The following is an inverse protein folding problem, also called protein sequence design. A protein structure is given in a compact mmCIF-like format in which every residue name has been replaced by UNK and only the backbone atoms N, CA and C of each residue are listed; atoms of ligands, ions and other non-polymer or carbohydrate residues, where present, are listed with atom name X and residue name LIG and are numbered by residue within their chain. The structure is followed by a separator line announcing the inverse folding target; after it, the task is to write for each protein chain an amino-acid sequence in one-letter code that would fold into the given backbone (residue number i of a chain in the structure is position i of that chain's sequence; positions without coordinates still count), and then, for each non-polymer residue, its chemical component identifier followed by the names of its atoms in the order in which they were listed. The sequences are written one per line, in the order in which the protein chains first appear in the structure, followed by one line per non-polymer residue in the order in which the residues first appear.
data_IF_953825837204
#
_entry.id   IF_953825837204
#
_cell.length_a   1.000
_cell.length_b   1.000
_cell.length_c   1.000
_cell.angle_alpha   90.00
_cell.angle_beta   90.00
_cell.angle_gamma   90.00
#
_symmetry.space_group_name_H-M   'P 1'
#
loop_
_entity.id
_entity.type
_entity.pdbx_description
1 polymer ?
#
# COMPACT_ATOMS: atom_id res chain seq x y z
N UNK A 1 9.42 -47.06 40.89
CA UNK A 1 10.43 -45.62 41.16
C UNK A 1 10.21 -44.43 39.80
N UNK A 2 9.84 -43.58 41.10
CA UNK A 2 9.33 -42.47 40.12
C UNK A 2 9.73 -41.08 41.26
N UNK A 3 10.15 -39.90 40.11
CA UNK A 3 11.09 -38.85 40.98
C UNK A 3 10.56 -37.77 40.08
N UNK A 4 9.79 -36.66 40.68
CA UNK A 4 9.60 -35.69 40.71
C UNK A 4 9.54 -34.67 41.60
N UNK A 5 10.03 -33.69 42.06
CA UNK A 5 11.28 -32.84 42.69
C UNK A 5 9.67 -31.48 42.13
N UNK A 6 9.18 -31.18 43.43
CA UNK A 6 8.16 -29.50 44.32
C UNK A 6 9.43 -29.13 44.30
N UNK A 7 9.05 -27.58 44.03
CA UNK A 7 9.85 -26.72 44.59
C UNK A 7 9.03 -25.47 45.25
N UNK A 8 8.69 -25.39 46.29
CA UNK A 8 7.10 -24.19 46.62
C UNK A 8 8.72 -23.42 47.87
N UNK A 9 8.38 -22.24 47.44
CA UNK A 9 8.57 -21.05 48.30
C UNK A 9 7.36 -20.46 49.46
N UNK A 10 8.20 -20.61 50.51
CA UNK A 10 7.88 -20.11 52.05
C UNK A 10 6.82 -18.74 52.26
N UNK A 11 5.96 -18.87 52.61
CA UNK A 11 5.21 -17.85 53.16
C UNK A 11 5.71 -17.97 54.63
N UNK A 12 5.86 -16.57 55.52
CA UNK A 12 6.50 -16.22 56.71
C UNK A 12 5.19 -15.83 57.69
N UNK A 13 4.87 -16.23 58.46
CA UNK A 13 3.63 -15.40 59.70
C UNK A 13 4.42 -14.79 60.42
N UNK A 14 3.07 -13.65 61.06
CA UNK A 14 3.54 -13.73 62.51
C UNK A 14 1.49 -12.62 62.46
N UNK A 15 1.63 -13.25 64.07
CA UNK A 15 0.31 -13.10 64.57
C UNK A 15 0.46 -12.11 65.81
N UNK A 16 -0.81 -10.98 66.08
CA UNK A 16 -0.99 -10.76 67.39
C UNK A 16 -1.87 -9.54 67.46
N UNK A 17 -3.13 -10.04 68.13
CA UNK A 17 -4.50 -9.19 68.68
C UNK A 17 -4.30 -8.73 69.75
N UNK A 18 -4.50 -7.33 69.98
CA UNK A 18 -4.83 -6.87 71.65
C UNK A 18 -5.85 -5.44 71.26
N UNK A 19 -6.92 -5.63 72.60
CA UNK A 19 -8.30 -5.12 72.93
C UNK A 19 -8.51 -3.06 72.95
N UNK A 20 -9.27 -2.55 73.08
CA UNK A 20 -9.63 -1.55 72.27
C UNK A 20 -9.91 -0.10 73.37
N UNK A 21 -10.25 1.48 72.71
CA UNK A 21 -10.79 1.89 73.43
C UNK A 21 -11.60 3.02 72.50
N UNK A 22 -12.69 2.97 73.03
CA UNK A 22 -13.44 4.47 72.33
C UNK A 22 -13.09 5.34 72.24
N UNK A 23 -13.54 6.53 71.21
CA UNK A 23 -13.95 7.94 70.97
C UNK A 23 -12.94 9.04 72.21
N UNK A 24 -12.88 9.80 71.30
CA UNK A 24 -13.50 11.07 71.07
C UNK A 24 -13.07 11.78 69.54
N UNK A 25 -14.25 12.84 69.59
CA UNK A 25 -14.69 13.11 67.43
C UNK A 25 -13.66 14.69 67.87
N UNK A 26 -12.66 14.54 66.98
CA UNK A 26 -12.13 15.98 66.70
C UNK A 26 -12.18 16.26 65.21
N UNK A 27 -12.67 16.90 64.57
CA UNK A 27 -12.74 17.68 63.31
C UNK A 27 -11.47 18.52 62.82
N UNK A 28 -11.05 17.86 61.52
CA UNK A 28 -9.25 18.11 61.00
C UNK A 28 -10.22 19.06 60.02
N UNK A 29 -9.23 20.17 59.26
CA UNK A 29 -9.68 20.88 57.89
C UNK A 29 -9.46 20.20 57.13
N UNK A 30 -9.84 20.58 55.87
CA UNK A 30 -10.00 19.82 54.22
C UNK A 30 -8.66 20.26 53.86
N UNK A 31 -8.46 19.31 53.18
CA UNK A 31 -7.24 19.40 52.43
C UNK A 31 -7.43 20.41 51.24
N UNK A 32 -6.34 21.08 51.10
CA UNK A 32 -5.88 22.13 49.58
C UNK A 32 -5.39 21.12 48.32
N UNK A 33 -6.16 21.25 47.16
CA UNK A 33 -5.63 20.79 45.92
C UNK A 33 -4.44 20.98 45.32
N UNK A 34 -3.17 19.93 45.41
CA UNK A 34 -1.62 20.55 44.51
C UNK A 34 -2.15 20.40 42.89
N UNK A 35 -1.49 21.82 42.45
CA UNK A 35 -1.57 21.84 41.02
C UNK A 35 -1.24 20.69 40.14
N UNK A 36 -1.63 20.64 38.85
CA UNK A 36 -1.14 19.83 37.92
C UNK A 36 -0.20 20.88 37.05
N UNK A 37 0.66 19.84 36.68
CA UNK A 37 1.56 20.77 35.51
C UNK A 37 1.29 20.47 34.16
N UNK A 38 1.24 21.92 33.71
CA UNK A 38 0.71 22.31 31.83
C UNK A 38 1.50 21.39 31.05
N UNK A 39 0.31 20.82 30.49
CA UNK A 39 1.45 19.94 29.17
C UNK A 39 2.05 20.94 27.99
N UNK A 40 3.14 20.49 27.60
CA UNK A 40 4.14 21.61 26.86
C UNK A 40 3.04 21.31 25.16
N UNK A 41 3.09 22.37 24.22
CA UNK A 41 2.65 22.54 23.23
C UNK A 41 3.61 21.68 22.17
N UNK A 42 2.98 20.42 21.64
CA UNK A 42 3.54 19.86 20.56
C UNK A 42 3.44 20.78 19.13
N UNK A 43 4.32 20.82 18.26
CA UNK A 43 4.91 21.73 16.91
C UNK A 43 4.34 21.12 16.44
N UNK A 44 3.14 22.01 15.65
CA UNK A 44 1.85 21.89 14.56
C UNK A 44 3.01 21.51 13.60
N UNK A 45 2.87 20.65 12.51
CA UNK A 45 3.64 20.08 11.37
C UNK A 45 3.32 21.80 10.35
N UNK A 46 3.98 21.96 9.40
CA UNK A 46 3.84 23.30 8.48
C UNK A 46 2.73 22.81 7.59
N UNK A 47 1.71 23.36 6.89
CA UNK A 47 0.85 23.49 5.73
C UNK A 47 1.88 23.29 4.28
N UNK A 48 1.99 21.89 4.43
CA UNK A 48 2.39 21.90 2.79
C UNK A 48 1.62 22.42 1.64
N UNK A 49 2.47 23.26 1.06
CA UNK A 49 1.42 24.02 -0.59
C UNK A 49 0.53 22.84 -1.11
N UNK A 50 -0.08 23.07 -1.62
CA UNK A 50 -1.14 22.59 -1.88
C UNK A 50 -0.29 22.26 -3.50
N UNK A 51 -0.04 21.34 -4.29
CA UNK A 51 0.23 20.95 -5.20
C UNK A 51 -0.88 21.25 -6.47
N UNK A 52 -0.05 22.08 -6.96
CA UNK A 52 -1.11 22.95 -8.13
C UNK A 52 -1.37 21.05 -9.26
N UNK A 53 -2.43 21.01 -9.10
CA UNK A 53 -2.60 19.71 -10.35
C UNK A 53 -1.84 20.05 -11.89
N UNK A 54 -1.49 19.15 -12.13
CA UNK A 54 -0.23 19.51 -13.23
C UNK A 54 -1.02 19.43 -14.42
N UNK A 55 -0.67 20.19 -15.60
CA UNK A 55 -0.94 20.49 -16.93
C UNK A 55 -0.38 21.15 -17.45
N UNK A 56 -0.67 20.52 -18.84
CA UNK A 56 0.49 20.77 -20.21
C UNK A 56 0.25 19.28 -20.99
N UNK A 57 1.22 19.63 -22.12
CA UNK A 57 1.33 18.24 -22.64
C UNK A 57 2.53 17.53 -21.86
N UNK A 58 2.08 16.04 -21.98
CA UNK A 58 2.41 14.81 -21.47
C UNK A 58 3.29 13.65 -22.30
N UNK A 59 4.14 13.60 -22.39
CA UNK A 59 4.70 12.55 -23.58
C UNK A 59 4.78 11.28 -22.85
N UNK A 60 3.63 10.13 -23.12
CA UNK A 60 3.61 9.18 -23.07
C UNK A 60 4.74 8.43 -23.32
N UNK A 61 5.92 7.78 -22.24
CA UNK A 61 6.72 6.89 -22.66
C UNK A 61 6.14 4.85 -22.89
N UNK A 62 6.70 4.21 -23.62
CA UNK A 62 6.50 2.62 -24.00
C UNK A 62 6.33 2.16 -22.55
N UNK A 63 5.47 0.82 -22.00
CA UNK A 63 5.68 0.31 -21.12
C UNK A 63 7.34 -0.30 -20.63
N UNK A 64 7.35 -0.32 -19.24
CA UNK A 64 8.45 -1.14 -19.06
C UNK A 64 9.94 -0.30 -19.69
N UNK A 65 11.19 -1.13 -19.49
CA UNK A 65 12.40 -0.45 -19.82
C UNK A 65 12.84 0.05 -20.90
N UNK A 66 11.84 0.92 -21.85
CA UNK A 66 12.18 1.06 -23.35
C UNK A 66 12.07 2.43 -23.79
N UNK A 67 12.69 2.94 -24.62
CA UNK A 67 12.89 4.94 -25.02
C UNK A 67 12.68 5.60 -24.34
N UNK A 68 12.32 5.49 -22.62
CA UNK A 68 12.51 6.47 -22.16
C UNK A 68 14.00 7.82 -22.02
N UNK A 69 14.66 7.54 -23.11
CA UNK A 69 16.25 8.02 -22.95
C UNK A 69 15.58 8.49 -24.74
N UNK A 70 14.53 8.73 -25.06
CA UNK A 70 14.98 9.70 -26.13
C UNK A 70 14.83 11.19 -25.88
N UNK A 71 16.28 11.74 -26.43
CA UNK A 71 16.84 12.88 -25.65
C UNK A 71 15.43 14.27 -26.09
N UNK A 72 15.31 14.42 -27.22
CA UNK A 72 14.09 14.92 -27.87
C UNK A 72 13.16 15.24 -26.81
N UNK A 73 12.23 14.10 -26.23
CA UNK A 73 11.47 14.51 -25.36
C UNK A 73 11.59 15.33 -24.12
N UNK A 74 12.60 15.43 -23.46
CA UNK A 74 13.14 16.08 -22.68
C UNK A 74 13.79 17.47 -22.71
N UNK A 75 14.12 17.81 -24.31
CA UNK A 75 14.65 19.21 -24.45
C UNK A 75 13.46 19.76 -25.84
N UNK A 76 11.94 19.32 -25.71
CA UNK A 76 11.46 19.48 -26.62
C UNK A 76 10.52 20.79 -25.52
N UNK A 77 10.25 21.86 -25.88
CA UNK A 77 9.93 23.01 -25.37
C UNK A 77 7.91 22.94 -25.26
N UNK A 78 7.74 22.47 -26.26
CA UNK A 78 6.17 22.04 -26.11
C UNK A 78 5.72 20.92 -25.36
N UNK A 79 6.63 20.00 -24.54
CA UNK A 79 6.29 19.02 -23.74
C UNK A 79 6.44 19.41 -22.16
N UNK A 80 5.52 19.71 -21.81
CA UNK A 80 5.30 19.67 -20.23
C UNK A 80 5.87 18.91 -19.25
N UNK A 81 5.66 17.40 -19.34
CA UNK A 81 5.76 16.27 -18.60
C UNK A 81 6.09 14.83 -19.55
N UNK A 82 6.91 14.15 -18.52
CA UNK A 82 6.75 12.86 -18.74
C UNK A 82 6.14 11.48 -18.03
N UNK A 83 5.48 11.08 -19.09
CA UNK A 83 4.31 10.02 -17.78
C UNK A 83 5.04 8.68 -18.43
N UNK A 84 5.66 8.40 -17.26
CA UNK A 84 6.47 6.86 -17.32
C UNK A 84 5.75 5.59 -16.98
N UNK A 85 5.79 4.65 -17.73
CA UNK A 85 5.38 3.60 -17.67
C UNK A 85 5.95 2.17 -16.68
N UNK A 86 6.14 1.86 -16.17
CA UNK A 86 6.68 0.74 -15.58
C UNK A 86 5.89 -0.68 -14.85
N UNK A 87 6.30 -1.82 -15.60
CA UNK A 87 5.77 -2.97 -14.69
C UNK A 87 5.81 -2.99 -13.30
N UNK A 88 4.95 -3.51 -12.46
CA UNK A 88 5.16 -4.53 -11.10
C UNK A 88 6.51 -4.86 -10.87
N UNK A 89 6.07 -5.92 -11.73
CA UNK A 89 6.83 -7.50 -11.85
C UNK A 89 8.15 -7.08 -11.77
N UNK A 90 8.75 -5.84 -12.83
CA UNK A 90 9.94 -5.34 -13.28
C UNK A 90 10.52 -4.34 -12.20
N UNK A 91 9.84 -3.58 -11.01
CA UNK A 91 9.99 -2.86 -10.30
C UNK A 91 10.19 -3.49 -9.12
N UNK A 92 9.41 -4.57 -8.72
CA UNK A 92 9.09 -4.95 -7.65
C UNK A 92 9.56 -6.72 -7.64
N UNK A 93 10.69 -7.08 -7.62
CA UNK A 93 11.33 -8.54 -8.21
C UNK A 93 11.14 -9.69 -6.91
N UNK A 94 10.83 -9.40 -5.60
CA UNK A 94 10.91 -10.12 -4.52
C UNK A 94 10.34 -9.35 -3.70
N UNK A 95 9.35 -9.79 -2.78
CA UNK A 95 8.52 -9.08 -2.14
C UNK A 95 9.43 -7.90 -0.87
N UNK A 96 9.31 -6.80 -0.81
CA UNK A 96 10.48 -5.14 -0.44
C UNK A 96 11.50 -5.13 -1.08
N UNK A 97 12.04 -6.35 -2.31
CA UNK A 97 12.83 -5.82 -3.34
C UNK A 97 12.89 -5.08 -4.46
N UNK A 98 13.11 -4.33 -4.40
CA UNK A 98 12.96 -3.19 -5.18
C UNK A 98 13.87 -3.04 -6.57
N UNK A 99 13.77 -2.59 -7.48
CA UNK A 99 14.98 -1.90 -8.31
C UNK A 99 14.22 -1.24 -9.03
N UNK A 100 14.69 0.55 -8.32
CA UNK A 100 14.38 1.41 -9.16
C UNK A 100 15.19 2.12 -10.00
N UNK A 101 16.45 1.77 -10.55
CA UNK A 101 16.93 2.28 -11.53
C UNK A 101 15.96 3.06 -13.15
N UNK A 102 15.48 2.36 -13.38
CA UNK A 102 14.65 2.67 -14.90
C UNK A 102 13.80 4.15 -13.71
N UNK A 103 13.30 4.01 -12.83
CA UNK A 103 12.29 5.26 -12.54
C UNK A 103 13.42 6.11 -12.37
N UNK A 104 14.28 6.02 -11.38
CA UNK A 104 15.01 6.99 -10.69
C UNK A 104 15.66 8.05 -12.22
N UNK A 105 16.47 7.18 -12.92
CA UNK A 105 16.87 7.43 -14.29
C UNK A 105 16.44 8.62 -15.27
N UNK A 106 14.61 8.50 -15.27
CA UNK A 106 13.76 9.07 -16.07
C UNK A 106 13.72 10.29 -15.57
N UNK A 107 13.69 10.18 -13.82
CA UNK A 107 12.57 11.00 -13.42
C UNK A 107 13.58 12.19 -12.57
N UNK A 108 15.49 11.64 -13.03
CA UNK A 108 16.78 12.35 -12.89
C UNK A 108 16.41 13.20 -14.24
N UNK A 109 16.28 12.45 -15.16
CA UNK A 109 16.33 13.46 -16.76
C UNK A 109 15.26 14.46 -17.00
N UNK A 110 13.95 13.81 -16.71
CA UNK A 110 12.75 14.90 -16.23
C UNK A 110 13.48 16.18 -15.42
N UNK A 111 13.48 15.79 -14.23
CA UNK A 111 13.75 17.10 -13.44
C UNK A 111 14.86 18.13 -13.50
N UNK A 112 16.09 17.47 -14.34
CA UNK A 112 17.45 18.11 -15.07
C UNK A 112 16.21 19.08 -16.12
N UNK A 113 15.80 18.54 -16.92
CA UNK A 113 15.12 19.05 -17.83
C UNK A 113 14.16 20.38 -17.67
N UNK A 114 13.29 20.22 -15.91
CA UNK A 114 12.67 20.78 -15.90
C UNK A 114 10.85 20.79 -16.15
N UNK A 115 11.19 19.36 -16.35
CA UNK A 115 9.57 18.42 -16.76
C UNK A 115 9.04 18.00 -15.66
N UNK A 116 7.25 18.13 -15.37
CA UNK A 116 7.12 16.97 -14.64
C UNK A 116 6.76 15.75 -14.89
N UNK A 117 6.63 14.88 -13.82
CA UNK A 117 6.80 13.35 -13.74
C UNK A 117 5.56 13.04 -13.63
N UNK A 118 4.54 11.87 -14.23
CA UNK A 118 3.64 11.54 -14.10
C UNK A 118 3.98 9.90 -13.61
N UNK A 119 4.56 9.44 -12.75
CA UNK A 119 4.64 7.78 -12.64
C UNK A 119 3.24 6.52 -12.76
N UNK A 120 2.66 5.93 -13.61
CA UNK A 120 2.15 4.80 -13.92
C UNK A 120 2.95 3.77 -13.53
N UNK A 121 1.78 2.42 -12.48
CA UNK A 121 2.71 1.30 -12.55
C UNK A 121 1.83 0.46 -13.02
N UNK A 122 2.09 -0.48 -14.05
CA UNK A 122 1.31 -1.51 -14.57
C UNK A 122 1.08 -2.62 -13.32
N UNK A 123 -0.21 -2.76 -13.04
CA UNK A 123 -0.41 -3.96 -12.17
C UNK A 123 -1.93 -4.67 -12.20
N UNK A 124 -1.71 -4.32 -13.91
CA UNK A 124 -2.86 -5.47 -14.70
C UNK A 124 -2.22 -6.49 -15.03
N UNK A 125 -2.93 -7.07 -16.11
CA UNK A 125 -2.35 -8.17 -17.04
C UNK A 125 -2.05 -9.16 -16.20
N UNK A 126 -2.23 -9.82 -15.18
CA UNK A 126 -1.80 -11.16 -14.55
C UNK A 126 0.00 -10.98 -14.54
N UNK A 127 -0.03 -12.56 -14.61
CA UNK A 127 1.61 -12.48 -14.44
C UNK A 127 2.07 -12.02 -15.00
N UNK A 128 3.54 -11.88 -14.70
CA UNK A 128 4.93 -11.22 -15.92
C UNK A 128 5.24 -11.97 -16.53
N UNK A 129 5.73 -13.40 -15.83
CA UNK A 129 5.76 -14.33 -16.27
C UNK A 129 5.06 -14.84 -17.81
N UNK A 130 3.61 -14.38 -17.75
CA UNK A 130 2.86 -14.64 -18.81
C UNK A 130 2.53 -13.58 -19.72
N UNK A 131 2.98 -12.42 -19.49
CA UNK A 131 3.19 -11.10 -20.48
C UNK A 131 2.23 -10.46 -19.71
N UNK A 132 1.78 -10.12 -18.45
CA UNK A 132 1.21 -9.35 -17.62
C UNK A 132 1.95 -8.33 -17.00
N UNK A 133 1.65 -7.62 -15.77
CA UNK A 133 2.42 -6.94 -14.81
C UNK A 133 2.96 -6.97 -13.80
N UNK A 134 1.99 -8.31 -13.34
CA UNK A 134 2.25 -8.04 -11.54
C UNK A 134 3.42 -9.08 -11.54
N UNK A 135 4.66 -8.94 -10.18
CA UNK A 135 5.10 -10.20 -9.92
C UNK A 135 5.02 -11.47 -9.71
N UNK A 136 5.25 -12.18 -10.21
CA UNK A 136 4.95 -13.77 -9.85
C UNK A 136 4.88 -14.36 -8.40
N UNK A 137 5.59 -13.32 -7.44
CA UNK A 137 5.71 -13.56 -6.26
C UNK A 137 4.20 -13.63 -5.81
N UNK A 138 3.80 -11.91 -5.87
CA UNK A 138 2.25 -11.89 -5.56
C UNK A 138 1.47 -12.42 -6.09
N UNK A 139 1.02 -13.24 -7.21
CA UNK A 139 0.36 -13.98 -8.01
C UNK A 139 0.47 -15.56 -7.13
N UNK A 140 1.59 -16.12 -6.51
CA UNK A 140 2.00 -16.71 -5.91
C UNK A 140 0.99 -16.61 -4.24
N UNK A 141 1.52 -15.87 -3.77
CA UNK A 141 1.03 -15.22 -2.38
C UNK A 141 -0.28 -15.24 -2.42
N UNK A 142 -1.40 -14.54 -3.31
CA UNK A 142 -2.70 -15.08 -3.42
C UNK A 142 -3.24 -16.53 -3.78
N UNK A 143 -2.05 -17.37 -4.23
CA UNK A 143 -2.65 -18.39 -4.34
C UNK A 143 -2.42 -19.65 -3.36
N UNK A 144 -1.60 -19.38 -2.36
CA UNK A 144 -1.04 -19.70 -1.01
C UNK A 144 -2.37 -19.48 -0.16
N UNK A 145 -3.06 -18.80 -0.43
CA UNK A 145 -4.52 -18.37 0.63
C UNK A 145 -5.13 -19.73 0.49
N UNK A 146 -5.75 -19.90 1.89
CA UNK A 146 -6.72 -21.34 2.05
C UNK A 146 -7.91 -20.80 1.70
N UNK A 147 -8.28 -19.90 0.40
CA UNK A 147 -9.61 -20.24 -0.41
C UNK A 147 -9.04 -20.92 -1.48
N UNK A 148 -10.60 -21.49 -2.40
CA UNK A 148 -10.59 -21.98 -3.64
C UNK A 148 -10.11 -20.99 -4.56
N UNK A 149 -9.31 -21.47 -5.60
CA UNK A 149 -8.84 -20.70 -6.62
C UNK A 149 -9.89 -19.62 -7.37
N UNK A 150 -11.00 -20.38 -7.43
CA UNK A 150 -12.60 -19.41 -7.80
C UNK A 150 -13.10 -18.00 -7.38
N UNK A 151 -12.49 -18.05 -5.92
CA UNK A 151 -13.01 -17.27 -4.97
C UNK A 151 -11.49 -16.18 -5.45
N UNK A 152 -10.20 -16.52 -5.36
CA UNK A 152 -9.31 -15.36 -5.47
C UNK A 152 -9.41 -15.40 -7.49
N UNK A 153 -8.97 -15.89 -8.30
CA UNK A 153 -8.55 -15.96 -9.31
C UNK A 153 -9.73 -15.48 -10.06
N UNK A 154 -9.77 -14.88 -11.49
CA UNK A 154 -11.03 -14.77 -12.47
C UNK A 154 -9.88 -14.49 -13.79
N UNK A 155 -10.45 -15.27 -14.62
CA UNK A 155 -9.89 -15.69 -16.16
C UNK A 155 -10.54 -15.29 -17.13
N UNK A 156 -10.21 -14.40 -18.06
CA UNK A 156 -10.87 -13.65 -18.99
C UNK A 156 -9.78 -13.58 -20.49
N UNK A 157 -11.06 -13.75 -21.32
CA UNK A 157 -10.18 -13.31 -23.22
C UNK A 157 -9.73 -11.94 -23.26
N UNK A 158 -8.36 -11.92 -23.97
CA UNK A 158 -7.85 -10.71 -23.80
C UNK A 158 -7.27 -10.67 -25.43
N UNK A 159 -8.05 -10.18 -26.37
CA UNK A 159 -7.87 -9.86 -27.55
C UNK A 159 -7.39 -11.64 -27.79
N UNK A 160 -7.89 -12.86 -27.62
CA UNK A 160 -7.09 -13.96 -28.13
C UNK A 160 -6.46 -14.89 -27.12
N UNK A 161 -6.04 -13.97 -26.10
CA UNK A 161 -5.06 -14.17 -25.08
C UNK A 161 -5.92 -14.80 -23.85
N UNK A 162 -5.52 -15.82 -23.29
CA UNK A 162 -6.40 -16.17 -21.93
C UNK A 162 -5.30 -15.54 -20.46
N UNK A 163 -5.92 -14.69 -20.06
CA UNK A 163 -5.11 -14.33 -18.93
C UNK A 163 -6.18 -14.34 -17.34
N UNK A 164 -5.16 -13.98 -16.69
CA UNK A 164 -5.51 -14.70 -15.00
C UNK A 164 -5.07 -13.67 -14.24
N UNK A 165 -6.11 -12.68 -13.35
CA UNK A 165 -6.11 -11.94 -12.27
C UNK A 165 -6.15 -12.51 -11.05
N UNK A 166 -5.33 -12.27 -10.31
CA UNK A 166 -6.38 -11.75 -8.15
C UNK A 166 -7.66 -10.95 -8.74
N UNK A 167 -8.90 -11.43 -8.14
CA UNK A 167 -9.69 -10.07 -8.21
C UNK A 167 -9.40 -9.15 -7.08
N UNK A 168 -10.43 -8.52 -7.37
CA UNK A 168 -9.32 -6.47 -7.32
C UNK A 168 -9.63 -6.52 -5.29
N UNK A 169 -10.84 -7.16 -4.76
CA UNK A 169 -11.02 -7.35 -3.42
C UNK A 169 -10.08 -8.04 -2.77
N UNK A 170 -9.32 -9.25 -3.23
CA UNK A 170 -8.58 -10.10 -2.59
C UNK A 170 -7.83 -9.53 -1.59
N UNK A 171 -7.98 -9.66 -0.57
CA UNK A 171 -7.05 -9.12 0.66
C UNK A 171 -5.35 -9.37 0.66
N UNK A 172 -4.95 -10.59 0.01
CA UNK A 172 -3.82 -10.46 -0.19
C UNK A 172 -2.74 -9.72 -1.05
N UNK A 173 -4.16 -9.91 -2.34
CA UNK A 173 -3.11 -8.81 -3.43
C UNK A 173 -3.52 -6.85 -2.97
N UNK A 174 -4.49 -6.76 -2.04
CA UNK A 174 -4.55 -5.27 -1.41
C UNK A 174 -3.45 -4.84 -0.61
N UNK A 175 -2.88 -6.19 0.15
CA UNK A 175 -1.90 -5.88 1.02
C UNK A 175 -0.56 -5.24 0.25
N UNK A 176 -0.55 -6.65 -1.02
CA UNK A 176 1.03 -6.18 -1.43
C UNK A 176 1.33 -5.17 -2.32
N UNK A 177 -0.37 -5.02 -3.02
CA UNK A 177 -0.54 -3.52 -3.74
C UNK A 177 -0.54 -2.42 -3.05
N UNK A 178 -0.86 -2.27 -1.62
CA UNK A 178 -0.41 -1.10 -0.70
C UNK A 178 1.01 -1.02 -0.46
N UNK A 179 1.34 -2.18 0.16
CA UNK A 179 2.96 -2.03 0.33
C UNK A 179 3.68 -1.62 -1.15
N UNK A 180 3.16 -1.72 -2.44
CA UNK A 180 3.78 -1.29 -3.48
C UNK A 180 3.67 0.34 -3.21
N UNK A 181 2.36 0.92 -2.90
CA UNK A 181 2.39 2.50 -3.02
C UNK A 181 2.89 2.63 -2.05
N UNK A 182 3.13 1.81 -0.91
CA UNK A 182 3.66 2.84 0.07
C UNK A 182 4.88 3.14 -0.46
N UNK A 183 6.05 2.28 -0.72
CA UNK A 183 7.00 2.23 -1.24
C UNK A 183 7.76 3.04 -2.06
N UNK A 184 6.56 3.61 -3.06
CA UNK A 184 6.57 4.78 -4.47
C UNK A 184 6.32 5.96 -3.53
N UNK A 185 5.31 6.21 -2.79
CA UNK A 185 5.32 7.38 -1.75
C UNK A 185 6.58 7.58 -1.27
N UNK A 186 7.00 6.64 -0.14
CA UNK A 186 8.10 6.50 0.57
C UNK A 186 9.68 7.47 -0.33
N UNK A 187 9.97 6.61 -1.76
CA UNK A 187 10.95 6.96 -2.85
C UNK A 187 10.81 8.07 -3.39
N UNK A 188 9.33 8.82 -3.49
CA UNK A 188 9.54 9.69 -4.59
C UNK A 188 8.64 11.30 -3.93
N UNK A 189 8.08 11.10 -3.01
CA UNK A 189 7.38 12.16 -2.48
C UNK A 189 7.93 13.50 -2.27
N UNK A 190 9.52 13.18 -1.61
CA UNK A 190 10.16 14.58 -1.52
C UNK A 190 10.77 14.95 -3.05
N UNK A 191 10.60 14.46 -4.34
CA UNK A 191 11.09 14.63 -5.94
C UNK A 191 9.79 16.07 -6.21
N UNK A 192 9.93 17.15 -6.61
CA UNK A 192 9.36 18.28 -6.41
C UNK A 192 8.95 17.55 -8.23
N UNK A 193 9.32 17.05 -9.20
CA UNK A 193 9.08 16.91 -10.46
C UNK A 193 8.05 16.09 -10.52
N UNK A 194 7.95 15.07 -9.63
CA UNK A 194 6.83 13.94 -9.50
C UNK A 194 5.90 14.61 -8.66
N UNK A 195 4.73 14.48 -9.97
CA UNK A 195 3.60 15.14 -9.47
C UNK A 195 2.10 14.11 -8.95
N UNK A 196 2.53 12.92 -10.10
CA UNK A 196 1.40 11.91 -9.34
C UNK A 196 2.19 10.40 -9.98
N UNK A 197 1.39 9.51 -8.75
CA UNK A 197 1.56 8.25 -9.18
C UNK A 197 0.52 7.42 -9.17
N UNK A 198 0.47 6.41 -10.19
CA UNK A 198 -0.99 6.03 -10.77
C UNK A 198 -0.45 4.89 -10.46
N UNK A 199 -1.76 3.84 -9.81
CA UNK A 199 -1.85 2.63 -9.62
C UNK A 199 -3.01 2.18 -9.31
N UNK A 200 -3.81 1.82 -10.77
CA UNK A 200 -5.36 1.66 -10.89
C UNK A 200 -5.66 0.92 -10.31
N UNK A 201 -6.85 0.67 -9.30
CA UNK A 201 -7.44 0.05 -8.36
C UNK A 201 -7.93 -1.24 -8.90
N UNK A 202 -8.87 -0.99 -10.09
CA UNK A 202 -9.54 -2.22 -10.46
C UNK A 202 -9.07 -1.79 -12.18
N UNK A 203 -8.22 -2.78 -12.53
CA UNK A 203 -7.69 -2.76 -14.14
C UNK A 203 -7.22 -4.22 -14.26
N UNK A 204 -7.80 -5.04 -15.05
CA UNK A 204 -7.57 -5.96 -15.21
C UNK A 204 -6.42 -6.91 -16.65
N UNK A 205 -6.34 -5.79 -17.59
CA UNK A 205 -5.10 -6.00 -18.83
C UNK A 205 -4.74 -4.72 -19.27
N UNK A 206 -4.82 -3.47 -19.30
CA UNK A 206 -4.01 -2.46 -19.13
C UNK A 206 -3.36 -1.53 -17.97
N UNK A 207 -3.07 0.20 -18.27
CA UNK A 207 -2.55 0.38 -16.80
C UNK A 207 -4.35 1.65 -16.79
N UNK A 208 -5.26 1.65 -17.73
CA UNK A 208 -6.68 2.13 -17.65
C UNK A 208 -7.70 1.50 -16.95
N UNK A 209 -9.12 2.05 -16.38
CA UNK A 209 -10.00 1.59 -16.02
C UNK A 209 -10.23 0.13 -16.71
N UNK A 210 -9.75 -0.82 -16.97
CA UNK A 210 -10.54 -2.26 -17.61
C UNK A 210 -10.62 -3.48 -16.50
N UNK A 211 -12.27 -3.14 -16.69
CA UNK A 211 -13.13 -3.89 -16.13
C UNK A 211 -13.72 -5.55 -16.89
N UNK A 212 -13.83 -6.53 -16.90
CA UNK A 212 -14.24 -7.52 -17.89
C UNK A 212 -15.54 -7.24 -17.75
N UNK A 213 -16.58 -7.01 -18.75
CA UNK A 213 -17.79 -6.87 -18.70
C UNK A 213 -18.66 -7.47 -19.45
N UNK A 214 -18.42 -8.81 -20.17
CA UNK A 214 -19.44 -9.62 -21.08
C UNK A 214 -20.07 -10.44 -19.85
N UNK A 215 -21.21 -10.93 -20.53
CA UNK A 215 -22.26 -11.14 -20.02
C UNK A 215 -21.27 -12.86 -19.21
N UNK A 216 -20.76 -13.58 -19.87
CA UNK A 216 -19.97 -14.70 -19.28
C UNK A 216 -18.70 -13.95 -17.91
N UNK A 217 -18.14 -13.24 -18.27
CA UNK A 217 -17.34 -12.33 -17.44
C UNK A 217 -17.87 -12.19 -16.28
N UNK A 218 -19.17 -11.38 -16.30
CA UNK A 218 -19.34 -10.61 -14.82
C UNK A 218 -20.21 -12.33 -14.34
N UNK A 219 -20.46 -13.17 -14.79
CA UNK A 219 -21.09 -14.59 -14.24
C UNK A 219 -19.80 -14.74 -13.55
N UNK A 220 -18.67 -14.99 -14.00
CA UNK A 220 -17.33 -15.35 -13.54
C UNK A 220 -17.25 -14.34 -12.02
N UNK A 221 -17.40 -12.93 -12.45
CA UNK A 221 -17.21 -12.38 -11.31
C UNK A 221 -18.14 -12.45 -9.46
N UNK A 222 -19.02 -12.67 -10.31
CA UNK A 222 -20.03 -13.17 -9.16
C UNK A 222 -19.60 -14.48 -8.72
N UNK A 223 -19.30 -15.75 -9.44
CA UNK A 223 -19.28 -16.83 -8.91
C UNK A 223 -17.49 -16.44 -7.98
N UNK A 224 -16.88 -15.90 -8.10
CA UNK A 224 -15.65 -15.04 -7.43
C UNK A 224 -16.25 -14.67 -6.25
N UNK A 225 -17.64 -14.35 -5.78
CA UNK A 225 -17.99 -13.86 -4.51
C UNK A 225 -17.90 -12.12 -4.43
N UNK A 226 -18.13 -11.54 -6.08
CA UNK A 226 -18.21 -10.57 -5.88
C UNK A 226 -19.64 -9.55 -5.42
N UNK A 227 -18.98 -8.38 -4.78
CA UNK A 227 -20.37 -7.55 -4.04
C UNK A 227 -19.81 -6.35 -4.61
N UNK A 228 -20.57 -5.47 -4.91
CA UNK A 228 -20.32 -3.68 -4.83
C UNK A 228 -19.62 -3.44 -3.48
N UNK A 229 -20.44 -3.52 -2.28
CA UNK A 229 -19.20 -3.49 -1.17
C UNK A 229 -17.96 -4.09 -1.34
N UNK A 230 -17.84 -5.09 -1.80
CA UNK A 230 -15.75 -5.49 -1.68
C UNK A 230 -15.53 -4.58 -2.67
N UNK A 231 -16.18 -4.14 -3.38
CA UNK A 231 -15.08 -3.43 -4.41
C UNK A 231 -15.05 -1.74 -3.92
N UNK A 232 -16.34 -1.75 -3.69
CA UNK A 232 -15.94 0.15 -3.04
C UNK A 232 -15.05 -0.11 -1.37
N UNK A 233 -15.09 -1.21 -1.18
CA UNK A 233 -13.58 -0.78 0.04
C UNK A 233 -12.46 -1.58 -0.19
N UNK A 234 -12.05 -2.43 -1.41
CA UNK A 234 -11.27 -2.45 -2.33
C UNK A 234 -10.62 -0.86 -2.84
N UNK A 235 -11.47 -0.33 -2.98
CA UNK A 235 -11.06 1.38 -3.26
C UNK A 235 -10.83 2.30 -3.00
N UNK A 236 -11.28 2.06 -1.21
CA UNK A 236 -11.04 2.89 -0.28
C UNK A 236 -9.27 2.53 0.57
N UNK A 237 -9.00 2.03 0.10
CA UNK A 237 -7.49 1.25 0.44
C UNK A 237 -6.50 2.39 -0.27
#
# INVERSE_FOLDING_TARGET
MSRAIISTIAACFLCVTVIPLATTTAATPGATPRSTPTPRPHPTPLPRPASRIPRGVFCLLPNGEGNGHDPLVYSDPDVDGISVRQNWGDLELAEGTFDWSFLDTVTEMATAAGKAVLLRIGTGGGDIALGGNCPTWVMNAVAAEPLPASQKFYTFNDNGRSVTIAVFWDPVWLEKKTALITALGARYSANPAVKIIVASFANANSEDWAVPHTPAEVSAWFAAGYTSAKMLDAGRQ
#
